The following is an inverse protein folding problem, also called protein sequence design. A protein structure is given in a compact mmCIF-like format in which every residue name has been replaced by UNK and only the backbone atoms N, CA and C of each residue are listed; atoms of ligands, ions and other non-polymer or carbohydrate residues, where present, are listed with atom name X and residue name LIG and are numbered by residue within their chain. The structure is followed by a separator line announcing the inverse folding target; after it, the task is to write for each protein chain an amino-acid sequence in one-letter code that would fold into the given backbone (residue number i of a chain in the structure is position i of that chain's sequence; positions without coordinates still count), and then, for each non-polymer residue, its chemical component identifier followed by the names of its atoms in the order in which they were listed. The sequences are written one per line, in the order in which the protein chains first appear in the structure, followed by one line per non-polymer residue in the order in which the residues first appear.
data_IF_803874409663
#
_entry.id   IF_803874409663
#
_cell.length_a   1.000
_cell.length_b   1.000
_cell.length_c   1.000
_cell.angle_alpha   90.00
_cell.angle_beta   90.00
_cell.angle_gamma   90.00
#
_symmetry.space_group_name_H-M   'P 1'
#
loop_
_entity.id
_entity.type
_entity.pdbx_description
1 polymer ?
#
# COMPACT_ATOMS: atom_id res chain seq x y z
N UNK A 1 -13.29 -7.97 12.59
CA UNK A 1 -11.73 -7.72 11.55
C UNK A 1 -10.89 -7.41 12.82
N UNK A 2 -9.39 -7.92 12.81
CA UNK A 2 -8.28 -8.23 13.14
C UNK A 2 -7.02 -6.83 12.47
N UNK A 3 -7.30 -5.93 12.79
CA UNK A 3 -6.30 -4.71 12.59
C UNK A 3 -5.01 -5.12 12.06
N UNK A 4 -4.48 -5.31 11.10
CA UNK A 4 -3.28 -5.25 9.93
C UNK A 4 -1.82 -5.04 11.22
N UNK A 5 -0.96 -5.79 11.40
CA UNK A 5 0.48 -4.94 12.21
C UNK A 5 1.62 -4.59 11.39
N UNK A 6 1.12 -3.05 11.87
CA UNK A 6 1.88 -2.14 10.76
C UNK A 6 3.23 -2.03 11.41
N UNK A 7 4.73 -2.36 10.88
CA UNK A 7 5.55 -1.65 11.36
C UNK A 7 6.20 -0.52 10.81
N UNK A 8 6.90 0.43 11.18
CA UNK A 8 7.22 1.73 10.42
C UNK A 8 8.58 1.37 10.44
N UNK A 9 9.14 1.71 9.06
CA UNK A 9 10.46 1.59 9.03
C UNK A 9 11.26 3.13 8.32
N UNK A 10 11.18 3.93 9.17
CA UNK A 10 11.98 5.03 9.15
C UNK A 10 12.60 5.40 8.28
N UNK A 11 13.69 4.94 8.62
CA UNK A 11 15.30 4.97 7.78
C UNK A 11 14.86 4.17 5.43
N UNK A 12 13.58 3.86 5.39
CA UNK A 12 13.39 3.45 4.02
C UNK A 12 12.33 4.66 3.45
N UNK A 13 11.34 5.00 4.86
CA UNK A 13 10.68 5.81 4.64
C UNK A 13 9.49 5.04 4.10
N UNK A 14 9.41 3.57 4.67
CA UNK A 14 8.25 2.64 3.98
C UNK A 14 7.48 2.13 5.48
N UNK A 15 6.14 1.63 5.25
CA UNK A 15 5.94 0.91 6.14
C UNK A 15 5.83 -1.30 5.84
N UNK A 16 5.47 -1.86 6.78
CA UNK A 16 5.79 -3.27 6.01
C UNK A 16 4.26 -3.60 7.14
N UNK A 17 3.90 -4.85 6.87
CA UNK A 17 2.21 -5.09 7.34
C UNK A 17 2.52 -6.79 6.88
N UNK A 18 1.61 -7.22 7.49
CA UNK A 18 1.41 -8.96 6.96
C UNK A 18 -0.02 -8.76 7.33
N UNK A 19 -0.92 -8.73 5.41
CA UNK A 19 -2.08 -9.02 5.18
C UNK A 19 -2.70 -10.43 4.62
N UNK A 20 -4.13 -10.49 5.15
CA UNK A 20 -4.91 -12.20 4.94
C UNK A 20 -4.95 -11.65 3.55
N UNK A 21 -4.59 -12.79 2.33
CA UNK A 21 -4.81 -12.90 1.35
C UNK A 21 -6.40 -13.73 0.92
N UNK A 22 -7.02 -13.59 0.23
CA UNK A 22 -7.73 -14.82 -0.75
C UNK A 22 -7.28 -14.76 -2.13
N UNK A 23 -7.16 -16.16 -2.70
CA UNK A 23 -6.94 -16.23 -4.11
C UNK A 23 -8.02 -17.17 -4.67
N UNK A 24 -8.88 -16.77 -5.42
CA UNK A 24 -9.81 -16.85 -6.09
C UNK A 24 -9.63 -17.03 -8.06
N UNK A 25 -10.58 -17.34 -8.39
CA UNK A 25 -10.33 -17.43 -9.92
C UNK A 25 -11.18 -18.98 -10.62
N UNK A 26 -12.23 -18.87 -11.73
CA UNK A 26 -12.63 -19.61 -12.66
C UNK A 26 -11.74 -21.29 -13.08
N UNK A 27 -10.17 -20.69 -12.80
CA UNK A 27 -8.93 -21.90 -13.05
C UNK A 27 -9.10 -23.05 -11.64
N UNK A 28 -9.86 -22.09 -10.80
CA UNK A 28 -9.37 -22.61 -9.07
C UNK A 28 -10.48 -23.75 -8.38
N UNK A 29 -10.31 -24.72 -8.26
CA UNK A 29 -11.74 -25.45 -7.74
C UNK A 29 -12.10 -25.04 -6.40
N UNK A 30 -11.73 -24.13 -5.75
CA UNK A 30 -12.00 -23.72 -4.54
C UNK A 30 -11.41 -22.26 -4.06
N UNK A 31 -11.91 -21.40 -3.31
CA UNK A 31 -10.60 -20.18 -2.57
C UNK A 31 -9.57 -20.77 -1.85
N UNK A 32 -8.22 -20.17 -2.04
CA UNK A 32 -7.62 -20.56 -0.60
C UNK A 32 -7.30 -19.37 -0.01
N UNK A 33 -7.42 -19.40 1.38
CA UNK A 33 -7.07 -18.48 1.94
C UNK A 33 -5.06 -18.55 2.31
N UNK A 34 -4.66 -17.29 2.05
CA UNK A 34 -3.38 -17.36 2.59
C UNK A 34 -2.69 -15.84 2.95
N UNK A 35 -1.46 -15.82 3.46
CA UNK A 35 -0.61 -14.31 3.98
C UNK A 35 0.46 -13.85 3.08
N UNK A 36 0.19 -12.25 2.73
CA UNK A 36 0.92 -12.09 1.95
C UNK A 36 1.91 -10.67 3.48
N UNK A 37 3.12 -10.92 3.32
CA UNK A 37 3.78 -10.27 3.96
C UNK A 37 4.44 -9.06 2.33
N UNK A 38 4.11 -7.36 2.88
CA UNK A 38 3.97 -6.39 2.08
C UNK A 38 4.82 -5.15 2.71
N UNK A 39 5.87 -4.57 2.08
CA UNK A 39 6.26 -3.29 1.91
C UNK A 39 6.41 -1.97 1.08
N UNK A 40 5.54 -0.99 1.66
CA UNK A 40 5.96 -0.21 0.38
C UNK A 40 5.78 1.51 1.11
N UNK A 41 5.93 2.01 0.47
CA UNK A 41 6.07 3.80 0.14
C UNK A 41 4.73 4.38 0.41
N UNK A 42 4.35 5.75 0.94
CA UNK A 42 2.74 6.40 0.77
C UNK A 42 3.60 7.52 -0.37
N UNK A 43 2.49 7.94 -0.66
CA UNK A 43 2.32 9.31 -1.80
C UNK A 43 0.77 9.74 -1.63
N UNK A 44 1.14 11.00 -1.56
CA UNK A 44 -0.72 11.86 -1.71
C UNK A 44 -0.68 11.72 -3.12
N UNK A 45 -1.68 11.48 -3.56
CA UNK A 45 -1.88 12.00 -5.51
C UNK A 45 -3.18 12.90 -5.21
N UNK A 46 -2.84 14.29 -5.92
CA UNK A 46 -3.61 15.17 -5.43
C UNK A 46 -5.39 15.53 -6.84
N UNK A 47 -4.10 14.40 -7.85
CA UNK A 47 -5.35 14.24 -9.63
C UNK A 47 -7.15 13.30 -8.64
N UNK A 48 -6.91 12.53 -7.86
CA UNK A 48 -8.25 11.83 -7.35
C UNK A 48 -8.31 11.83 -5.49
N UNK A 49 -7.17 12.64 -5.33
CA UNK A 49 -7.28 13.05 -3.38
C UNK A 49 -7.05 12.14 -2.78
N UNK A 50 -6.19 10.96 -3.52
CA UNK A 50 -5.60 9.47 -2.74
C UNK A 50 -4.56 9.66 -2.06
N UNK A 51 -4.61 8.37 -0.80
CA UNK A 51 -3.07 8.31 -0.12
C UNK A 51 -2.82 6.78 -1.14
N UNK A 52 -1.73 6.92 -1.79
CA UNK A 52 -1.39 5.93 -2.46
C UNK A 52 -0.42 4.88 -1.85
N UNK A 53 -0.09 3.41 -1.91
CA UNK A 53 1.19 3.07 -1.84
C UNK A 53 1.53 3.04 -3.27
N UNK A 54 3.06 3.26 -3.21
CA UNK A 54 4.46 2.90 -4.09
C UNK A 54 5.72 2.33 -4.03
N UNK A 55 6.53 1.70 -4.73
CA UNK A 55 7.46 1.20 -4.38
C UNK A 55 7.38 -0.56 -3.55
N UNK A 56 6.11 -0.42 -4.24
CA UNK A 56 5.57 -1.79 -3.50
C UNK A 56 6.50 -3.32 -3.58
N UNK A 57 7.08 -4.10 -2.52
CA UNK A 57 7.86 -4.75 -2.25
C UNK A 57 6.89 -6.23 -1.86
N UNK A 58 6.05 -6.99 -2.12
CA UNK A 58 5.57 -8.45 -1.77
C UNK A 58 7.10 -8.81 -1.33
N UNK A 59 7.49 -9.10 -0.25
CA UNK A 59 8.14 -9.86 0.42
C UNK A 59 7.78 -11.71 0.73
N UNK A 60 6.82 -11.82 0.65
CA UNK A 60 6.43 -12.97 0.84
C UNK A 60 4.84 -13.52 0.64
N UNK A 61 4.62 -14.41 -0.46
CA UNK A 61 3.23 -14.60 -0.69
C UNK A 61 3.07 -16.35 -0.24
N UNK A 62 2.00 -16.72 0.38
CA UNK A 62 1.86 -17.84 1.02
C UNK A 62 0.24 -17.88 0.96
N UNK A 63 0.01 -19.32 0.14
CA UNK A 63 -2.23 -20.12 0.85
C UNK A 63 -1.77 -21.29 1.01
N UNK A 64 -2.72 -21.24 2.13
CA UNK A 64 -2.98 -21.99 3.28
C UNK A 64 -3.74 -23.32 2.31
N UNK A 65 -3.31 -25.02 2.40
CA UNK A 65 -3.40 -25.63 1.19
C UNK A 65 -3.39 -25.90 -0.21
N UNK A 66 -2.55 -25.10 -0.22
CA UNK A 66 -1.99 -25.47 -1.70
C UNK A 66 -0.87 -26.98 -1.97
N UNK A 67 -0.68 -27.35 -3.03
CA UNK A 67 0.14 -28.88 -3.03
C UNK A 67 1.54 -27.78 -3.79
N UNK A 68 2.44 -28.84 -2.47
CA UNK A 68 4.11 -27.88 -2.77
C UNK A 68 4.35 -27.73 -3.99
N UNK A 69 4.28 -28.53 -5.62
CA UNK A 69 4.63 -27.73 -6.41
C UNK A 69 3.63 -26.44 -6.99
N UNK A 70 2.39 -26.06 -6.34
CA UNK A 70 1.91 -24.79 -6.56
C UNK A 70 2.49 -23.77 -5.34
N UNK A 71 2.72 -24.38 -4.18
CA UNK A 71 2.95 -23.65 -3.12
C UNK A 71 4.49 -22.48 -3.47
N UNK A 72 5.66 -23.90 -3.81
CA UNK A 72 6.81 -23.55 -4.58
C UNK A 72 7.12 -22.30 -5.83
N UNK A 73 5.99 -22.99 -6.61
CA UNK A 73 5.63 -21.45 -8.05
C UNK A 73 4.67 -20.02 -7.18
N UNK A 74 4.30 -20.29 -6.58
CA UNK A 74 3.65 -18.96 -6.02
C UNK A 74 4.53 -18.18 -5.13
N UNK A 75 5.29 -18.93 -4.08
CA UNK A 75 6.59 -18.36 -3.17
C UNK A 75 7.33 -17.98 -4.39
N UNK A 76 7.73 -18.23 -5.46
CA UNK A 76 9.06 -18.19 -6.39
C UNK A 76 8.61 -17.22 -7.36
N UNK A 77 7.18 -16.83 -7.73
CA UNK A 77 6.46 -15.74 -8.71
C UNK A 77 5.46 -14.64 -8.24
N UNK A 78 5.15 -15.19 -7.40
CA UNK A 78 4.04 -14.42 -6.94
C UNK A 78 4.12 -13.31 -6.28
N UNK A 79 5.75 -13.26 -6.11
CA UNK A 79 5.75 -11.92 -5.09
C UNK A 79 6.03 -10.61 -5.98
N UNK A 80 6.31 -10.92 -7.01
CA UNK A 80 6.84 -9.98 -8.35
C UNK A 80 5.67 -9.32 -8.76
N UNK A 81 5.00 -10.59 -9.40
CA UNK A 81 3.14 -10.17 -9.93
C UNK A 81 2.72 -9.31 -9.07
N UNK A 82 2.37 -9.67 -7.61
CA UNK A 82 1.84 -9.12 -6.50
C UNK A 82 2.36 -7.04 -6.45
N UNK A 83 3.48 -7.68 -6.61
CA UNK A 83 4.12 -5.95 -6.47
C UNK A 83 3.32 -5.29 -7.50
N UNK A 84 3.74 -5.90 -8.72
CA UNK A 84 3.31 -5.12 -10.36
C UNK A 84 1.45 -4.81 -9.79
N UNK A 85 1.03 -5.21 -9.24
CA UNK A 85 -0.44 -5.60 -9.47
C UNK A 85 -0.61 -4.37 -8.41
N UNK A 86 -0.39 -4.03 -7.25
CA UNK A 86 -0.42 -3.28 -6.18
C UNK A 86 0.14 -1.57 -6.26
N UNK A 87 1.04 -1.89 -7.44
CA UNK A 87 2.00 -0.16 -7.62
C UNK A 87 0.60 0.72 -7.92
N UNK A 88 1.06 1.78 -7.08
CA UNK A 88 -0.20 3.12 -7.11
C UNK A 88 -1.75 2.44 -6.41
N UNK A 89 -1.59 1.14 -5.85
CA UNK A 89 -3.09 1.24 -5.08
C UNK A 89 -3.14 1.99 -3.90
N UNK A 90 -4.62 2.19 -4.55
CA UNK A 90 -5.05 3.48 -3.79
C UNK A 90 -5.82 2.93 -2.48
N UNK A 91 -4.82 3.39 -0.65
CA UNK A 91 -5.22 2.56 0.39
C UNK A 91 -6.62 3.74 0.69
N UNK A 92 -6.57 4.38 1.00
CA UNK A 92 -7.34 5.99 1.51
C UNK A 92 -7.89 6.74 0.78
N UNK A 93 -9.48 6.99 0.34
CA UNK A 93 -9.46 8.34 -0.42
C UNK A 93 -9.71 9.80 1.02
N UNK A 94 -8.96 10.60 0.19
CA UNK A 94 -9.07 11.68 1.38
C UNK A 94 -10.40 12.31 1.19
N UNK A 95 -11.14 12.67 2.31
CA UNK A 95 -12.85 12.97 2.39
C UNK A 95 -12.31 14.93 1.78
N UNK A 96 -13.74 14.95 1.02
CA UNK A 96 -13.43 16.13 1.03
C UNK A 96 -13.62 17.32 2.05
N UNK A 97 -14.54 17.13 3.34
CA UNK A 97 -14.00 17.83 4.54
C UNK A 97 -12.84 18.09 5.50
N UNK A 98 -12.19 16.47 5.10
CA UNK A 98 -10.90 16.51 5.82
C UNK A 98 -9.47 17.47 4.94
N UNK A 99 -10.36 18.16 3.60
CA UNK A 99 -9.19 18.70 2.64
C UNK A 99 -9.85 20.48 2.68
N UNK A 100 -10.98 20.86 3.33
CA UNK A 100 -11.77 21.97 3.25
C UNK A 100 -11.01 23.19 3.60
N UNK A 101 -10.07 23.02 4.59
CA UNK A 101 -9.19 24.20 5.12
C UNK A 101 -8.01 24.47 4.62
N UNK A 102 -7.07 23.03 4.26
CA UNK A 102 -6.31 23.36 3.33
C UNK A 102 -6.42 24.02 1.94
N UNK A 103 -7.61 23.19 1.23
CA UNK A 103 -8.09 24.00 -0.02
C UNK A 103 -8.66 25.16 0.01
N UNK A 104 -8.66 25.81 0.86
CA UNK A 104 -9.51 27.67 0.87
C UNK A 104 -8.37 27.96 1.20
N UNK A 105 -6.96 27.65 1.68
CA UNK A 105 -5.77 28.37 1.83
C UNK A 105 -5.07 28.43 1.39
N UNK A 106 -5.38 27.57 -0.55
CA UNK A 106 -4.29 26.92 -1.37
C UNK A 106 -3.58 26.15 -1.38
N UNK A 107 -3.18 25.27 0.03
CA UNK A 107 -2.51 24.47 0.35
C UNK A 107 -3.63 22.72 -0.28
N UNK A 108 -1.91 22.01 -0.07
CA UNK A 108 -2.70 20.45 -0.29
C UNK A 108 -1.75 19.26 1.08
N UNK A 109 -1.97 17.92 0.87
CA UNK A 109 -1.01 17.31 1.12
C UNK A 109 0.27 16.84 0.67
N UNK A 110 1.66 17.08 1.19
CA UNK A 110 2.60 17.01 0.46
C UNK A 110 3.38 15.25 0.79
N UNK A 111 4.76 15.30 0.60
CA UNK A 111 5.30 14.17 1.03
C UNK A 111 5.09 13.78 2.70
N UNK A 112 4.89 11.99 2.54
CA UNK A 112 4.58 11.40 3.39
C UNK A 112 5.87 11.08 4.11
N UNK A 113 6.21 10.96 5.51
CA UNK A 113 7.16 10.95 5.85
C UNK A 113 7.02 9.58 7.11
N UNK A 114 7.58 8.42 7.10
CA UNK A 114 7.58 7.70 7.96
C UNK A 114 8.56 7.70 9.46
N UNK A 115 7.82 8.20 10.27
CA UNK A 115 8.57 8.49 11.79
C UNK A 115 8.68 7.21 12.69
N UNK A 116 9.52 6.96 13.67
CA UNK A 116 9.23 5.75 14.94
C UNK A 116 7.87 6.44 15.36
N UNK A 117 6.95 7.13 15.29
CA UNK A 117 5.87 8.01 15.92
C UNK A 117 4.86 7.14 15.47
N UNK A 118 5.00 7.45 13.80
CA UNK A 118 4.15 7.97 12.95
C UNK A 118 3.91 8.21 11.62
N UNK A 119 3.15 8.57 11.04
CA UNK A 119 3.46 9.40 9.88
C UNK A 119 3.08 10.74 9.88
N UNK A 120 4.12 11.59 8.73
CA UNK A 120 4.51 13.00 9.06
C UNK A 120 3.92 13.31 7.58
N UNK A 121 2.61 14.09 7.51
CA UNK A 121 3.09 14.90 5.90
C UNK A 121 2.79 16.40 6.00
N UNK A 122 3.62 16.45 5.20
CA UNK A 122 4.01 18.16 4.75
C UNK A 122 2.44 18.33 4.27
N UNK A 123 2.55 20.04 4.40
CA UNK A 123 1.49 20.52 4.25
C UNK A 123 2.31 21.55 3.01
N UNK A 124 1.91 21.88 1.57
CA UNK A 124 2.48 22.82 0.80
C UNK A 124 1.55 23.22 -0.02
N UNK A 125 2.21 24.82 -1.19
CA UNK A 125 1.34 25.56 -1.92
C UNK A 125 1.18 24.48 -3.05
N UNK A 126 -0.50 24.51 -3.50
CA UNK A 126 -0.94 23.92 -5.01
C UNK A 126 -0.06 23.54 -5.75
N UNK A 127 0.37 25.34 -5.97
CA UNK A 127 1.28 25.49 -7.44
C UNK A 127 3.06 25.02 -6.87
N UNK A 128 3.51 24.79 -5.76
CA UNK A 128 4.71 23.87 -5.75
C UNK A 128 4.86 22.63 -5.79
N UNK A 129 3.92 21.98 -6.06
CA UNK A 129 3.77 20.39 -6.28
C UNK A 129 3.80 19.88 -7.50
N UNK A 130 3.81 20.93 -8.21
CA UNK A 130 3.58 20.27 -10.05
C UNK A 130 4.82 19.94 -10.41
N UNK A 131 5.87 20.34 -9.72
CA UNK A 131 7.47 20.22 -10.01
C UNK A 131 8.18 19.06 -10.01
N UNK A 132 7.80 18.73 -11.07
CA UNK A 132 8.91 17.30 -10.60
C UNK A 132 10.46 17.00 -9.69
#
# INVERSE_FOLDING_TARGET
MQRPALQLLPASNQLQTHLPVQLSGPALRQSYAGRMEVRFALRYEPQDRTVRAHRVEVLSLQFDGADPAVADMVSTYGPRLASQALEAFALYHVKPEELQLADSLGLQPGAITVTPQGLDVAIVAKDAAAKP
#
